data_IF_493672091065
#
_entry.id   IF_493672091065
#
_cell.length_a   1.000
_cell.length_b   1.000
_cell.length_c   1.000
_cell.angle_alpha   90.00
_cell.angle_beta   90.00
_cell.angle_gamma   90.00
#
_symmetry.space_group_name_H-M   'P 1'
#
loop_
_entity.id
_entity.type
_entity.pdbx_description
1 polymer ?
#
# COMPACT_ATOMS: atom_id res chain seq x y z
N UNK A 1 8.88 20.75 -3.23
CA UNK A 1 9.52 19.74 -1.95
C UNK A 1 9.26 18.26 -2.59
N UNK A 2 10.09 17.61 -1.68
CA UNK A 2 9.69 15.87 -2.44
C UNK A 2 8.62 15.25 -1.64
N UNK A 3 8.35 14.13 -1.92
CA UNK A 3 7.16 13.63 -1.15
C UNK A 3 7.78 13.22 0.32
N UNK A 4 8.92 12.57 -0.02
CA UNK A 4 9.91 12.24 0.97
C UNK A 4 9.98 13.11 1.95
N UNK A 5 9.98 14.62 2.14
CA UNK A 5 9.98 15.70 2.79
C UNK A 5 8.51 16.12 3.66
N UNK A 6 7.45 15.97 2.72
CA UNK A 6 6.34 15.53 3.58
C UNK A 6 6.04 14.59 4.57
N UNK A 7 6.67 13.48 4.52
CA UNK A 7 6.61 12.18 5.29
C UNK A 7 7.45 12.61 6.45
N UNK A 8 8.71 13.11 6.42
CA UNK A 8 9.46 13.42 7.19
C UNK A 8 9.18 14.60 7.84
N UNK A 9 8.95 15.59 7.53
CA UNK A 9 8.14 16.08 8.01
C UNK A 9 6.89 16.02 9.02
N UNK A 10 5.93 15.41 9.05
CA UNK A 10 4.73 14.45 9.69
C UNK A 10 5.42 14.18 10.69
N UNK A 11 6.58 13.02 10.57
CA UNK A 11 7.21 11.86 10.92
C UNK A 11 7.74 12.36 11.93
N UNK A 12 8.27 14.10 11.90
CA UNK A 12 9.32 14.49 12.74
C UNK A 12 8.00 15.25 13.77
N UNK A 13 6.51 15.53 13.45
CA UNK A 13 5.92 16.31 14.56
C UNK A 13 5.28 15.27 14.69
N UNK A 14 4.92 14.17 14.89
CA UNK A 14 4.30 13.02 15.59
C UNK A 14 5.40 12.50 16.74
N UNK A 15 6.88 12.10 16.38
CA UNK A 15 7.97 11.91 17.14
C UNK A 15 7.45 12.54 18.56
N UNK A 16 6.84 13.83 18.70
CA UNK A 16 6.60 13.96 20.21
C UNK A 16 6.19 12.57 20.91
N UNK A 17 6.45 12.29 22.47
CA UNK A 17 6.59 11.65 23.18
C UNK A 17 5.50 11.47 23.83
N UNK A 18 4.42 11.89 23.33
CA UNK A 18 2.76 11.76 24.20
C UNK A 18 2.44 10.89 23.13
N UNK A 19 2.46 10.54 21.84
CA UNK A 19 1.99 9.97 21.09
C UNK A 19 1.30 8.42 21.44
N UNK A 20 0.59 8.22 22.31
CA UNK A 20 0.32 6.34 22.97
C UNK A 20 0.47 5.62 21.95
N UNK A 21 1.58 4.42 22.13
CA UNK A 21 1.83 3.37 21.52
C UNK A 21 0.43 2.58 20.73
N UNK A 22 -0.69 3.05 21.89
CA UNK A 22 -2.39 2.65 21.61
C UNK A 22 -2.74 3.10 20.45
N UNK A 23 -2.01 4.23 19.90
CA UNK A 23 -2.81 5.28 18.95
C UNK A 23 -2.16 4.43 17.43
N UNK A 24 -0.89 3.88 17.40
CA UNK A 24 -0.19 3.14 16.58
C UNK A 24 -0.99 1.58 16.41
N UNK A 25 -1.06 1.37 17.43
CA UNK A 25 -2.10 0.07 17.26
C UNK A 25 -2.98 -0.16 16.17
N UNK A 26 -3.98 1.48 16.90
CA UNK A 26 -5.28 1.20 16.37
C UNK A 26 -5.61 2.02 14.86
N UNK A 27 -3.98 3.30 14.55
CA UNK A 27 -3.88 3.10 13.25
C UNK A 27 -3.60 2.08 12.19
N UNK A 28 -2.96 1.37 12.60
CA UNK A 28 -2.46 -0.43 11.60
C UNK A 28 -3.66 -0.87 11.33
N UNK A 29 -4.60 -1.48 12.57
CA UNK A 29 -6.25 -2.02 12.92
C UNK A 29 -7.09 -1.17 11.68
N UNK A 30 -6.90 -0.25 11.84
CA UNK A 30 -8.05 0.68 11.04
C UNK A 30 -7.06 0.38 9.57
N UNK A 31 -5.96 0.96 9.46
CA UNK A 31 -5.42 0.35 7.93
C UNK A 31 -5.29 -1.17 7.42
N UNK A 32 -5.78 -2.09 8.31
CA UNK A 32 -5.67 -3.50 7.79
C UNK A 32 -4.24 -3.58 7.47
N UNK A 33 -3.12 -3.60 8.30
CA UNK A 33 -1.99 -3.64 7.97
C UNK A 33 -1.38 -4.56 8.86
N UNK A 34 -2.18 -5.59 9.67
CA UNK A 34 -1.58 -6.67 10.74
C UNK A 34 -2.95 -7.95 10.04
N UNK A 35 -2.87 -7.88 8.57
CA UNK A 35 -3.58 -8.86 8.33
C UNK A 35 -2.50 -10.50 8.04
N UNK A 36 -2.26 -10.62 9.38
CA UNK A 36 -1.86 -12.06 9.86
C UNK A 36 -2.91 -13.01 10.22
N UNK A 37 -3.87 -12.48 9.94
CA UNK A 37 -5.44 -13.14 10.40
C UNK A 37 -6.37 -13.72 8.95
N UNK A 38 -6.13 -14.91 8.64
CA UNK A 38 -6.86 -15.67 7.75
C UNK A 38 -8.34 -15.89 7.94
N UNK A 39 -9.15 -14.21 7.63
CA UNK A 39 -10.47 -14.49 7.79
C UNK A 39 -11.20 -13.23 7.46
N UNK A 40 -11.23 -13.25 5.82
CA UNK A 40 -12.04 -12.75 4.86
C UNK A 40 -12.94 -13.91 3.76
N UNK A 41 -12.32 -14.75 3.87
CA UNK A 41 -13.27 -16.01 3.32
C UNK A 41 -13.98 -16.54 3.62
N UNK A 42 -15.30 -16.13 3.49
CA UNK A 42 -16.60 -16.50 3.51
C UNK A 42 -17.60 -15.38 3.41
N UNK A 43 -18.49 -15.08 2.83
CA UNK A 43 -19.60 -16.29 2.41
C UNK A 43 -20.06 -16.29 0.46
N UNK A 44 -20.21 -17.21 0.02
CA UNK A 44 -20.72 -17.63 -1.25
C UNK A 44 -21.41 -16.88 -2.11
N UNK A 45 -20.71 -17.58 -3.40
CA UNK A 45 -21.95 -18.05 -4.64
C UNK A 45 -21.57 -18.97 -5.28
N UNK A 46 -22.15 -20.25 -5.15
CA UNK A 46 -21.76 -21.70 -5.87
C UNK A 46 -22.44 -20.78 -7.60
N UNK A 47 -21.30 -20.91 -8.16
CA UNK A 47 -21.83 -20.88 -10.11
C UNK A 47 -20.77 -21.64 -10.47
N UNK A 48 -21.85 -22.68 -11.53
CA UNK A 48 -20.94 -23.60 -11.94
C UNK A 48 -20.10 -23.38 -13.22
N UNK A 49 -18.61 -24.22 -13.84
CA UNK A 49 -18.07 -23.51 -14.79
C UNK A 49 -18.91 -23.70 -15.94
N UNK A 50 -18.95 -22.68 -16.05
CA UNK A 50 -19.69 -22.44 -17.65
C UNK A 50 -17.93 -21.58 -18.59
N UNK A 51 -17.46 -22.93 -19.50
CA UNK A 51 -16.44 -22.96 -20.26
C UNK A 51 -16.89 -21.31 -20.79
N UNK A 52 -16.05 -20.09 -20.20
CA UNK A 52 -15.63 -19.19 -20.97
C UNK A 52 -14.07 -18.97 -20.65
N UNK A 53 -13.67 -19.55 -21.99
CA UNK A 53 -11.71 -19.41 -21.99
C UNK A 53 -11.00 -18.20 -22.21
N UNK A 54 -12.22 -16.78 -21.71
CA UNK A 54 -11.26 -15.60 -22.39
C UNK A 54 -11.60 -15.01 -20.91
N UNK A 55 -11.98 -15.47 -19.85
CA UNK A 55 -12.10 -14.73 -18.58
C UNK A 55 -11.00 -14.80 -17.84
N UNK A 56 -10.58 -14.47 -16.88
CA UNK A 56 -9.25 -14.69 -15.91
C UNK A 56 -9.71 -15.57 -15.02
N UNK A 57 -8.99 -16.72 -14.40
CA UNK A 57 -9.69 -17.43 -13.05
C UNK A 57 -9.48 -16.57 -12.27
N UNK A 58 -10.70 -16.83 -11.31
CA UNK A 58 -10.56 -15.85 -10.05
C UNK A 58 -8.97 -16.89 -9.39
N UNK A 59 -8.62 -17.67 -9.22
CA UNK A 59 -7.61 -18.46 -8.53
C UNK A 59 -6.03 -17.77 -9.00
N UNK A 60 -6.32 -17.46 -10.93
CA UNK A 60 -5.06 -16.48 -11.40
C UNK A 60 -5.15 -15.07 -10.91
N UNK A 61 -6.46 -14.16 -10.72
CA UNK A 61 -5.93 -13.36 -10.34
C UNK A 61 -5.77 -12.88 -8.82
N UNK A 62 -5.74 -13.86 -8.38
CA UNK A 62 -5.50 -13.82 -6.52
C UNK A 62 -4.55 -14.66 -6.48
N UNK A 63 -3.62 -15.39 -7.15
CA UNK A 63 -1.96 -15.75 -6.88
C UNK A 63 -1.53 -14.32 -7.74
N UNK A 64 -1.85 -14.02 -8.49
CA UNK A 64 -1.20 -12.66 -9.07
C UNK A 64 -0.97 -11.43 -8.04
N UNK A 65 -2.19 -11.63 -7.34
CA UNK A 65 -2.30 -10.15 -6.22
C UNK A 65 -1.21 -10.90 -5.11
N UNK A 66 -1.15 -11.84 -4.86
CA UNK A 66 -0.46 -12.76 -3.47
C UNK A 66 1.16 -12.23 -4.51
N UNK A 67 1.18 -12.31 -5.71
CA UNK A 67 3.33 -12.10 -6.29
C UNK A 67 3.27 -10.88 -6.18
N UNK A 68 2.21 -9.72 -6.30
CA UNK A 68 2.82 -8.48 -6.25
C UNK A 68 2.95 -7.96 -4.79
N UNK A 69 2.03 -8.23 -4.19
CA UNK A 69 2.16 -8.19 -2.12
C UNK A 69 3.69 -8.56 -2.33
N UNK A 70 4.24 -9.95 -2.88
CA UNK A 70 4.96 -10.34 -1.68
C UNK A 70 6.26 -9.51 -2.32
N UNK A 71 6.38 -9.01 -3.64
CA UNK A 71 7.22 -8.06 -4.23
C UNK A 71 7.55 -6.78 -3.71
N UNK A 72 6.02 -6.26 -3.55
CA UNK A 72 6.00 -4.71 -2.40
C UNK A 72 6.67 -4.86 -0.91
N UNK A 73 6.59 -6.00 -0.81
CA UNK A 73 7.02 -6.80 0.59
C UNK A 73 8.43 -6.51 0.76
N UNK A 74 9.18 -7.40 -0.45
CA UNK A 74 10.89 -7.73 -0.54
C UNK A 74 11.12 -6.77 -1.74
N UNK A 75 10.88 -5.35 -1.72
CA UNK A 75 11.59 -4.84 -2.41
C UNK A 75 12.71 -3.98 -1.74
N UNK A 76 13.66 -4.15 -2.41
CA UNK A 76 14.17 -3.80 -3.47
C UNK A 76 14.59 -5.20 -4.07
N UNK A 77 14.50 -6.12 -3.30
CA UNK A 77 15.36 -7.52 -3.56
C UNK A 77 14.53 -7.87 -4.86
N UNK A 78 13.01 -7.93 -4.63
CA UNK A 78 12.38 -8.36 -5.68
C UNK A 78 11.76 -8.30 -6.75
N UNK A 79 12.87 -6.98 -6.96
CA UNK A 79 12.49 -5.87 -8.28
C UNK A 79 12.69 -6.89 -9.61
N UNK A 80 13.55 -8.16 -9.51
CA UNK A 80 13.38 -8.70 -11.17
C UNK A 80 12.65 -9.36 -11.41
N UNK A 81 11.22 -9.75 -10.18
CA UNK A 81 10.28 -10.65 -10.41
C UNK A 81 9.02 -9.73 -10.71
N UNK A 82 9.75 -8.22 -11.43
CA UNK A 82 7.88 -7.71 -11.71
C UNK A 82 8.56 -7.32 -13.02
N UNK A 83 9.21 -7.80 -13.74
CA UNK A 83 8.81 -8.54 -15.55
C UNK A 83 7.53 -9.58 -15.70
N UNK A 84 8.10 -10.75 -14.95
CA UNK A 84 7.18 -11.51 -14.95
C UNK A 84 5.75 -12.01 -14.49
N UNK A 85 6.08 -10.94 -13.45
CA UNK A 85 4.16 -10.31 -12.66
C UNK A 85 3.65 -9.90 -13.66
N UNK A 86 4.16 -8.95 -14.92
CA UNK A 86 3.81 -8.35 -15.68
C UNK A 86 3.52 -9.18 -16.43
N UNK A 87 3.96 -10.12 -17.22
CA UNK A 87 3.65 -10.91 -18.25
C UNK A 87 2.73 -11.70 -17.78
N UNK A 88 2.61 -12.08 -16.55
CA UNK A 88 1.26 -13.18 -15.98
C UNK A 88 0.23 -12.49 -15.93
N UNK A 89 0.22 -10.87 -15.99
CA UNK A 89 -0.95 -9.74 -15.85
C UNK A 89 -2.07 -9.68 -17.36
N UNK A 90 -0.73 -9.77 -18.42
CA UNK A 90 -1.11 -10.01 -19.61
C UNK A 90 -1.42 -11.60 -19.94
N UNK A 91 -0.64 -12.76 -19.84
CA UNK A 91 -1.35 -13.79 -20.00
C UNK A 91 -2.83 -14.43 -19.17
N UNK A 92 -3.04 -13.16 -18.27
CA UNK A 92 -4.55 -13.60 -17.56
C UNK A 92 -5.28 -13.06 -18.52
N UNK A 93 -5.00 -11.62 -19.22
CA UNK A 93 -6.02 -11.15 -19.78
C UNK A 93 -6.44 -9.93 -18.49
N UNK A 94 -5.58 -9.81 -17.54
CA UNK A 94 -6.00 -8.76 -16.87
C UNK A 94 -6.31 -7.18 -17.53
N UNK A 95 -7.39 -6.21 -16.72
CA UNK A 95 -7.87 -5.27 -17.71
C UNK A 95 -6.60 -3.94 -16.94
N UNK A 96 -6.05 -3.00 -17.68
CA UNK A 96 -4.38 -2.34 -17.49
C UNK A 96 -5.30 -1.33 -16.78
N UNK A 97 -6.37 -1.23 -16.50
CA UNK A 97 -6.78 0.04 -15.58
C UNK A 97 -7.09 -0.90 -14.26
N UNK A 98 -7.49 -1.70 -14.30
CA UNK A 98 -7.59 -2.27 -12.83
C UNK A 98 -6.16 -3.33 -12.40
N UNK A 99 -5.28 -3.59 -12.94
CA UNK A 99 -3.81 -3.88 -12.50
C UNK A 99 -3.46 -2.36 -12.22
N UNK A 100 -3.33 -0.97 -12.68
CA UNK A 100 -2.91 0.43 -12.19
C UNK A 100 -3.77 0.92 -10.95
N UNK A 101 -4.70 0.53 -10.74
CA UNK A 101 -5.77 0.63 -9.60
C UNK A 101 -4.83 0.05 -8.57
N UNK A 102 -4.55 -1.81 -8.70
CA UNK A 102 -4.23 -2.43 -7.55
C UNK A 102 -2.95 -1.83 -7.40
N UNK A 103 -2.08 -1.40 -8.81
CA UNK A 103 -0.63 -1.21 -8.14
C UNK A 103 -0.83 0.04 -7.08
N UNK A 104 -1.75 1.06 -7.48
CA UNK A 104 -1.67 2.21 -6.27
C UNK A 104 -2.06 2.18 -5.00
N UNK A 105 -2.80 1.20 -5.09
CA UNK A 105 -3.28 0.67 -3.45
C UNK A 105 -2.36 0.03 -3.11
N UNK A 106 -1.56 -1.25 -3.68
CA UNK A 106 -0.28 -1.26 -2.54
C UNK A 106 0.88 -0.60 -2.43
N UNK A 107 0.93 0.25 -3.51
CA UNK A 107 1.60 1.88 -3.01
C UNK A 107 1.50 2.36 -1.99
N UNK A 108 -0.07 2.85 -1.55
CA UNK A 108 -0.73 3.40 -0.72
C UNK A 108 -0.72 2.45 0.58
N UNK A 109 -0.28 0.76 0.86
CA UNK A 109 -0.66 0.29 2.19
C UNK A 109 0.61 0.21 2.30
N UNK A 110 2.06 0.81 1.27
CA UNK A 110 3.56 0.75 1.81
C UNK A 110 3.24 2.24 2.38
N UNK A 111 3.42 3.19 2.00
CA UNK A 111 2.83 4.71 2.62
C UNK A 111 2.53 4.36 4.04
N UNK A 112 1.71 3.64 3.96
CA UNK A 112 0.38 3.58 5.44
C UNK A 112 1.29 2.99 6.29
N UNK A 113 1.75 2.01 5.96
CA UNK A 113 3.10 1.20 6.81
C UNK A 113 3.84 1.90 7.31
N UNK A 114 4.76 2.78 6.74
CA UNK A 114 5.32 3.82 7.16
C UNK A 114 5.25 5.09 7.79
N UNK A 115 4.02 5.30 7.85
CA UNK A 115 3.73 6.30 8.60
C UNK A 115 2.70 6.15 10.02
N UNK A 116 2.78 4.51 9.35
CA UNK A 116 2.10 4.02 11.05
C UNK A 116 3.53 3.15 11.89
N UNK A 117 4.50 2.97 11.40
CA UNK A 117 5.25 2.33 11.76
C UNK A 117 6.57 3.47 12.79
N UNK A 118 6.19 4.93 12.23
CA UNK A 118 6.53 6.52 12.34
C UNK A 118 8.40 6.49 11.74
N UNK A 119 8.61 5.81 11.66
CA UNK A 119 9.96 5.57 11.27
C UNK A 119 10.12 5.71 9.80
N UNK A 120 10.97 6.44 9.18
CA UNK A 120 11.67 6.44 7.92
C UNK A 120 12.85 5.91 8.09
N UNK A 121 13.00 4.98 7.93
CA UNK A 121 14.90 4.14 7.60
C UNK A 121 15.14 4.53 6.11
N UNK A 122 16.39 4.12 5.86
CA UNK A 122 16.95 4.39 4.34
C UNK A 122 16.49 2.94 3.83
N UNK A 123 16.72 2.00 4.51
CA UNK A 123 15.49 0.60 3.66
C UNK A 123 13.98 1.33 3.12
N UNK A 124 13.02 2.00 4.16
CA UNK A 124 12.29 2.35 3.62
C UNK A 124 12.11 3.26 2.51
N UNK A 125 12.76 4.33 2.79
CA UNK A 125 12.93 5.16 1.45
C UNK A 125 13.03 4.67 -0.18
N UNK A 126 14.42 3.61 0.09
CA UNK A 126 14.89 2.92 -0.99
C UNK A 126 13.78 2.12 -1.53
N UNK A 127 13.14 1.73 -0.21
CA UNK A 127 11.80 0.65 -0.59
C UNK A 127 10.40 1.24 -1.61
N UNK A 128 10.46 2.77 -1.04
CA UNK A 128 9.32 3.44 -1.72
C UNK A 128 9.72 4.07 -2.86
N UNK A 129 11.09 4.49 -3.24
CA UNK A 129 11.48 5.18 -4.22
C UNK A 129 11.50 4.55 -5.35
N UNK A 130 11.59 3.01 -4.96
CA UNK A 130 11.57 1.45 -5.98
C UNK A 130 10.38 1.12 -6.47
N UNK A 131 9.53 1.16 -5.41
CA UNK A 131 8.00 0.89 -5.53
C UNK A 131 7.29 1.96 -6.41
N UNK A 132 7.94 3.21 -6.65
CA UNK A 132 7.38 4.65 -7.36
C UNK A 132 8.05 4.30 -8.73
N UNK A 133 9.12 3.96 -8.85
CA UNK A 133 9.65 3.66 -10.13
C UNK A 133 9.37 2.79 -10.63
N UNK A 134 8.52 1.05 -10.00
CA UNK A 134 8.23 0.23 -11.16
C UNK A 134 6.78 0.52 -11.38
N UNK A 135 6.03 0.86 -10.53
CA UNK A 135 4.94 1.80 -11.18
C UNK A 135 4.73 2.57 -12.14
N UNK A 136 5.73 3.52 -12.25
CA UNK A 136 5.91 4.58 -13.14
C UNK A 136 4.83 5.91 -12.91
N UNK A 137 4.65 6.13 -11.05
CA UNK A 137 4.34 6.94 -10.48
C UNK A 137 5.06 8.07 -10.53
N UNK A 138 4.48 9.39 -11.09
CA UNK A 138 5.23 10.85 -11.03
C UNK A 138 5.84 11.05 -9.55
N UNK A 139 6.47 11.93 -9.55
CA UNK A 139 7.25 12.45 -7.99
C UNK A 139 5.87 13.34 -7.28
N UNK A 140 5.21 14.44 -7.55
CA UNK A 140 4.10 14.98 -7.61
C UNK A 140 2.60 13.65 -7.44
N UNK A 141 2.66 12.79 -8.62
CA UNK A 141 1.12 11.89 -7.83
C UNK A 141 2.04 10.93 -6.72
N UNK A 142 2.89 10.48 -6.30
CA UNK A 142 3.50 10.21 -4.86
C UNK A 142 3.39 11.59 -3.91
N UNK A 143 3.70 12.56 -4.09
CA UNK A 143 3.62 13.76 -3.22
C UNK A 143 2.00 13.55 -2.90
N UNK A 144 0.95 13.55 -3.88
CA UNK A 144 -0.09 13.80 -3.98
C UNK A 144 -0.89 12.80 -2.90
N UNK A 145 -0.19 11.57 -3.12
CA UNK A 145 -0.39 10.41 -2.42
C UNK A 145 -0.58 10.33 -0.68
N UNK A 146 0.79 10.78 -0.93
CA UNK A 146 1.24 11.07 0.85
C UNK A 146 0.58 12.25 1.31
N UNK A 147 0.47 13.40 0.81
CA UNK A 147 -0.24 14.12 1.69
C UNK A 147 -1.76 13.59 1.75
N UNK A 148 -2.33 12.85 1.03
CA UNK A 148 -3.85 12.23 1.27
C UNK A 148 -3.30 11.42 2.62
N UNK A 149 -2.29 10.12 2.30
CA UNK A 149 -2.71 9.53 3.47
C UNK A 149 -1.55 10.11 4.53
N UNK A 150 -1.30 11.32 4.97
CA UNK A 150 -0.76 11.81 5.93
C UNK A 150 -1.96 12.74 6.89
N UNK A 151 -2.82 13.19 5.75
CA UNK A 151 -3.94 13.81 6.23
C UNK A 151 -4.86 12.85 6.91
N UNK A 152 -5.57 11.78 6.52
CA UNK A 152 -6.18 10.98 7.30
C UNK A 152 -5.46 10.65 8.39
N UNK A 153 -4.21 10.34 8.89
CA UNK A 153 -3.27 10.27 9.87
C UNK A 153 -3.04 10.87 11.03
N UNK A 154 -3.38 12.31 10.65
CA UNK A 154 -2.97 13.66 11.33
C UNK A 154 -4.79 13.70 11.84
N UNK A 155 -6.38 13.44 11.39
CA UNK A 155 -7.22 13.10 11.69
C UNK A 155 -7.56 12.01 12.61
N UNK A 156 -6.88 11.25 12.45
CA UNK A 156 -6.74 10.10 13.27
C UNK A 156 -5.97 10.08 15.03
N UNK A 157 -4.64 10.79 14.53
CA UNK A 157 -3.83 10.78 15.76
C UNK A 157 -4.35 12.48 16.44
N UNK A 158 -5.50 12.64 15.91
CA UNK A 158 -6.24 14.02 17.20
C UNK A 158 -6.14 15.09 16.14
N UNK A 159 -6.66 15.55 14.86
CA UNK A 159 -6.70 16.41 13.94
C UNK A 159 -6.77 17.96 14.76
N UNK A 160 -5.62 18.36 14.61
CA UNK A 160 -5.09 19.78 14.91
C UNK A 160 -4.69 19.79 16.66
N UNK A 161 -3.67 19.72 16.74
CA UNK A 161 -4.14 20.87 18.52
C UNK A 161 -4.79 22.04 17.94
N UNK A 162 -5.93 21.73 18.59
CA UNK A 162 -6.47 23.35 18.77
C UNK A 162 -5.38 24.29 19.92
N UNK A 163 -4.75 25.38 19.87
CA UNK A 163 -3.94 26.17 20.72
C UNK A 163 -4.99 26.54 21.12
N UNK A 164 -5.62 26.01 22.15
CA UNK A 164 -6.39 27.02 23.63
C UNK A 164 -5.69 28.18 24.07
N UNK A 165 -6.58 29.43 23.18
CA UNK A 165 -6.50 30.84 24.00
C UNK A 165 -6.53 31.13 25.43
#
# INVERSE_FOLDING_TARGET
MGFFDVLKGFLSSVAHPGASDDARARLRDAWGLDDDSPTAARESSSIAPSADADLPSLYDVEQWRKKLRRIFEDLPASKSEWAALMTEARAYNLDDAWIAERLAEEFTLLIRGVVADRVLSEADHERVETARKLIGITESQAEAAVHAIVAEAEAFFGGSVVEEA
#
